data_IF_631269950096
#
_entry.id   IF_631269950096
#
_cell.length_a   1.000
_cell.length_b   1.000
_cell.length_c   1.000
_cell.angle_alpha   90.00
_cell.angle_beta   90.00
_cell.angle_gamma   90.00
#
_symmetry.space_group_name_H-M   'P 1'
#
loop_
_entity.id
_entity.type
_entity.pdbx_description
1 polymer ?
#
# COMPACT_ATOMS: atom_id res chain seq x y z
N UNK A 1 -6.59 -10.23 21.85
CA UNK A 1 -5.50 -9.46 21.02
C UNK A 1 -5.85 -8.69 19.88
N UNK A 2 -5.77 -7.40 19.66
CA UNK A 2 -6.01 -7.01 18.33
C UNK A 2 -4.95 -6.31 18.08
N UNK A 3 -4.33 -6.94 16.89
CA UNK A 3 -3.35 -7.20 15.77
C UNK A 3 -4.16 -5.30 15.02
N UNK A 4 -2.68 -4.48 15.34
CA UNK A 4 -3.05 -2.83 14.46
C UNK A 4 -2.06 -2.77 13.32
N UNK A 5 -2.80 -2.56 12.29
CA UNK A 5 -1.96 -2.15 11.06
C UNK A 5 -1.93 -1.18 10.68
N UNK A 6 -1.00 -0.03 10.31
CA UNK A 6 -1.21 1.53 10.05
C UNK A 6 -0.52 1.41 8.27
N UNK A 7 -0.94 2.12 7.34
CA UNK A 7 -0.44 2.41 6.32
C UNK A 7 0.26 3.88 5.96
N UNK A 8 0.89 4.45 5.83
CA UNK A 8 1.76 5.63 5.89
C UNK A 8 2.26 6.29 4.64
N UNK A 9 1.35 7.10 3.73
CA UNK A 9 1.63 7.40 2.69
C UNK A 9 2.36 9.31 2.62
N UNK A 10 3.80 9.41 2.85
CA UNK A 10 4.44 10.67 2.58
C UNK A 10 4.03 11.55 4.23
N UNK A 11 3.60 10.02 5.47
CA UNK A 11 3.32 10.44 6.76
C UNK A 11 1.86 10.70 6.70
N UNK A 12 1.03 10.69 5.88
CA UNK A 12 -0.67 10.71 6.06
C UNK A 12 -0.67 9.46 6.64
N UNK A 13 -1.42 9.05 7.16
CA UNK A 13 -2.81 7.75 7.67
C UNK A 13 -3.22 7.22 6.26
N UNK A 14 -3.51 6.33 5.79
CA UNK A 14 -4.70 5.67 4.68
C UNK A 14 -5.30 4.30 5.55
N UNK A 15 -6.24 4.07 5.02
CA UNK A 15 -6.85 2.86 5.72
C UNK A 15 -6.86 1.61 4.68
N UNK A 16 -6.33 1.04 5.71
CA UNK A 16 -5.46 -0.61 4.92
C UNK A 16 -6.79 -1.80 4.78
N UNK A 17 -7.43 -1.96 3.44
CA UNK A 17 -8.61 -2.56 2.93
C UNK A 17 -7.18 -4.23 3.35
N UNK A 18 -6.54 -4.35 2.13
CA UNK A 18 -5.63 -5.35 1.96
C UNK A 18 -4.20 -5.36 2.22
N UNK A 19 -3.42 -5.76 2.61
CA UNK A 19 -1.98 -6.19 2.64
C UNK A 19 -1.37 -7.42 2.43
N UNK A 20 -0.70 -7.20 1.05
CA UNK A 20 0.30 -8.69 0.87
C UNK A 20 1.70 -7.90 0.74
N UNK A 21 2.79 -8.51 1.57
CA UNK A 21 4.37 -8.31 1.30
C UNK A 21 5.16 -9.08 1.39
N UNK A 22 6.16 -9.41 0.48
CA UNK A 22 6.99 -10.58 0.65
C UNK A 22 8.14 -9.65 1.06
N UNK A 23 9.02 -10.11 2.05
CA UNK A 23 10.44 -10.20 2.34
C UNK A 23 11.42 -11.03 1.79
N UNK A 24 11.80 -10.99 0.94
CA UNK A 24 12.92 -11.82 0.54
C UNK A 24 14.35 -11.71 1.21
N UNK A 25 15.25 -12.75 1.50
CA UNK A 25 16.34 -12.60 2.20
C UNK A 25 17.37 -11.74 1.57
N UNK A 26 17.07 -11.56 0.29
CA UNK A 26 18.23 -10.84 -0.83
C UNK A 26 18.02 -9.41 -0.50
N UNK A 27 17.58 -8.98 0.30
CA UNK A 27 17.08 -7.30 0.89
C UNK A 27 16.43 -6.94 -0.30
N UNK A 28 15.67 -7.61 -0.69
CA UNK A 28 14.35 -6.75 -1.57
C UNK A 28 12.51 -7.34 -0.93
N UNK A 29 12.19 -6.62 -0.37
CA UNK A 29 10.65 -6.45 -0.25
C UNK A 29 10.15 -6.00 -1.07
N UNK A 30 9.01 -6.77 -1.76
CA UNK A 30 7.89 -6.25 -2.76
C UNK A 30 5.93 -6.85 -1.96
N UNK A 31 5.62 -6.04 -2.68
CA UNK A 31 4.04 -6.44 -2.30
C UNK A 31 3.03 -5.10 -2.91
N UNK A 32 1.45 -5.56 -2.58
CA UNK A 32 0.54 -4.77 -2.91
C UNK A 32 -0.20 -4.75 -1.91
N UNK A 33 -0.58 -3.00 -1.80
CA UNK A 33 -1.69 -2.81 -0.67
C UNK A 33 -2.90 -2.37 -1.58
N UNK A 34 -3.89 -2.59 -0.76
CA UNK A 34 -5.01 -1.45 -1.26
C UNK A 34 -5.80 -1.06 -0.27
N UNK A 35 -5.85 0.57 -0.35
CA UNK A 35 -6.53 1.37 -0.09
C UNK A 35 -7.30 2.12 -0.31
N UNK A 36 -7.95 3.22 0.28
CA UNK A 36 -8.92 4.14 -0.46
C UNK A 36 -8.55 5.55 -0.75
N UNK A 37 -8.00 6.11 -1.56
CA UNK A 37 -7.77 7.14 -1.94
C UNK A 37 -8.20 8.13 -3.36
N UNK A 38 -8.23 9.19 -3.36
CA UNK A 38 -8.71 9.88 -4.43
C UNK A 38 -7.73 10.66 -5.51
N UNK A 39 -6.59 10.46 -4.70
CA UNK A 39 -5.17 10.59 -5.54
C UNK A 39 -4.39 9.52 -5.99
N UNK A 40 -3.56 9.87 -7.24
CA UNK A 40 -2.86 8.98 -7.92
C UNK A 40 -1.36 8.87 -6.67
N UNK A 41 -0.67 7.94 -6.15
CA UNK A 41 -0.24 8.07 -5.01
C UNK A 41 1.52 7.16 -5.43
N UNK A 42 1.77 6.70 -6.85
CA UNK A 42 2.71 6.39 -7.18
C UNK A 42 4.06 7.32 -7.27
N UNK A 43 5.32 6.50 -6.82
CA UNK A 43 6.01 7.60 -6.45
C UNK A 43 6.25 8.03 -4.99
N UNK A 44 5.28 7.74 -4.39
CA UNK A 44 5.70 8.22 -2.71
C UNK A 44 5.96 7.71 -2.06
N UNK A 45 6.35 7.68 -0.74
CA UNK A 45 7.01 7.10 0.09
C UNK A 45 6.15 5.88 0.78
N UNK A 46 6.27 4.77 0.99
CA UNK A 46 5.16 3.84 1.92
C UNK A 46 5.80 3.75 3.15
N UNK A 47 5.28 3.60 4.52
CA UNK A 47 5.22 2.68 5.53
C UNK A 47 4.37 1.85 5.63
N UNK A 48 4.69 0.74 6.26
CA UNK A 48 3.75 -0.27 7.05
C UNK A 48 4.24 -0.59 8.23
N UNK A 49 3.32 -0.11 9.40
CA UNK A 49 3.59 -0.36 10.72
C UNK A 49 3.10 -1.58 11.30
N UNK A 50 3.52 -2.38 11.83
CA UNK A 50 2.22 -3.99 12.31
C UNK A 50 2.84 -4.08 14.09
N UNK A 51 1.76 -4.08 14.75
CA UNK A 51 1.69 -4.97 15.84
C UNK A 51 0.46 -4.83 16.60
N UNK A 52 1.16 -4.53 18.27
CA UNK A 52 0.08 -4.46 18.82
C UNK A 52 0.26 -3.03 20.08
N UNK A 53 -0.66 -2.79 20.84
CA UNK A 53 -0.26 -1.80 21.63
C UNK A 53 0.95 -1.28 22.44
N UNK A 54 1.06 -2.26 22.57
CA UNK A 54 3.03 -2.42 23.25
C UNK A 54 3.96 -2.74 22.25
N UNK A 55 3.65 -2.86 21.36
CA UNK A 55 4.58 -3.40 20.62
C UNK A 55 4.29 -3.27 19.08
N UNK A 56 4.53 -2.19 18.32
CA UNK A 56 4.52 -1.61 17.12
C UNK A 56 5.77 -1.51 16.48
N UNK A 57 5.78 -2.08 15.30
CA UNK A 57 7.22 -2.03 14.70
C UNK A 57 6.86 -1.47 13.17
N UNK A 58 8.10 -0.81 12.75
CA UNK A 58 8.01 -0.53 11.28
C UNK A 58 8.14 -1.87 10.41
N UNK A 59 7.19 -2.60 9.48
CA UNK A 59 6.91 -4.03 9.14
C UNK A 59 7.92 -3.56 7.47
N UNK A 60 7.63 -2.50 6.81
CA UNK A 60 7.78 -2.15 4.93
C UNK A 60 8.05 -0.97 5.98
N UNK A 61 9.41 -0.44 4.41
CA UNK A 61 9.29 0.89 4.15
C UNK A 61 10.49 0.99 2.64
N UNK A 62 9.42 1.62 1.92
CA UNK A 62 9.89 1.97 0.45
C UNK A 62 8.92 2.85 -0.60
N UNK A 63 8.95 2.45 -2.12
CA UNK A 63 8.00 3.31 -2.52
C UNK A 63 6.75 3.29 -3.20
N UNK A 64 6.21 3.13 -3.61
CA UNK A 64 5.01 3.00 -4.65
C UNK A 64 5.70 3.20 -6.24
N UNK A 65 5.81 2.15 -6.31
CA UNK A 65 6.34 1.93 -7.76
C UNK A 65 5.03 1.88 -8.89
N UNK A 66 3.97 1.50 -8.69
CA UNK A 66 2.71 1.43 -9.31
C UNK A 66 1.24 1.45 -8.46
N UNK A 67 0.35 2.53 -8.90
CA UNK A 67 -1.10 1.96 -8.73
C UNK A 67 -1.79 2.18 -9.74
N UNK A 68 -3.05 1.32 -9.33
CA UNK A 68 -4.11 0.89 -10.01
C UNK A 68 -5.44 1.40 -9.42
N UNK A 69 -6.27 2.01 -10.31
CA UNK A 69 -7.53 2.36 -9.82
C UNK A 69 -8.56 0.70 -10.11
N UNK A 70 -9.83 1.06 -8.93
CA UNK A 70 -10.77 -0.18 -9.20
C UNK A 70 -11.53 -0.03 -10.57
N UNK A 71 -11.18 1.29 -11.01
CA UNK A 71 -12.21 1.35 -12.10
C UNK A 71 -11.77 1.20 -13.39
N UNK A 72 -12.99 -0.15 -13.99
CA UNK A 72 -12.86 -0.43 -15.26
C UNK A 72 -12.44 0.16 -16.61
N UNK A 73 -11.11 -0.02 -17.11
CA UNK A 73 -10.46 1.05 -17.99
C UNK A 73 -11.58 0.93 -19.51
N UNK A 74 -12.61 0.56 -19.24
CA UNK A 74 -13.64 0.21 -20.45
C UNK A 74 -14.14 1.68 -21.24
N UNK A 75 -13.57 2.14 -22.26
CA UNK A 75 -14.39 3.16 -22.70
C UNK A 75 -14.81 2.40 -24.09
N UNK A 76 -16.17 2.49 -24.01
CA UNK A 76 -17.18 2.20 -25.73
C UNK A 76 -16.32 3.44 -26.43
N UNK A 77 -15.72 3.37 -27.46
CA UNK A 77 -15.72 4.37 -28.59
C UNK A 77 -14.19 4.21 -29.61
N UNK A 78 -13.53 3.39 -29.22
CA UNK A 78 -12.46 3.11 -30.36
C UNK A 78 -13.19 3.08 -31.60
N UNK A 79 -12.84 3.83 -32.34
CA UNK A 79 -13.29 3.36 -33.65
C UNK A 79 -12.43 2.35 -34.54
N UNK A 80 -12.63 1.20 -35.38
CA UNK A 80 -11.83 0.93 -36.37
C UNK A 80 -12.00 1.64 -37.61
#
# INVERSE_FOLDING_TARGET
>A
MKIIKECLIDGKEYDLSHCHIVLELNNAGRGFIVIESDEDLAGRAVEINVGEAAHFYQYFNGVIEHAQDDKPKFKRGCPR
#
